data_IF_901623043741
#
_entry.id   IF_901623043741
#
_cell.length_a   1.000
_cell.length_b   1.000
_cell.length_c   1.000
_cell.angle_alpha   90.00
_cell.angle_beta   90.00
_cell.angle_gamma   90.00
#
_symmetry.space_group_name_H-M   'P 1'
#
loop_
_entity.id
_entity.type
_entity.pdbx_description
1 polymer ?
#
# COMPACT_ATOMS: atom_id res chain seq x y z
N UNK A 1 16.09 -8.56 2.23
CA UNK A 1 15.82 -9.04 0.69
C UNK A 1 15.62 -10.70 0.47
N UNK A 2 17.07 -10.92 0.73
CA UNK A 2 17.02 -12.27 0.61
C UNK A 2 16.36 -13.57 1.33
N UNK A 3 16.15 -12.95 2.56
CA UNK A 3 15.46 -14.14 3.62
C UNK A 3 13.88 -14.15 3.17
N UNK A 4 13.48 -12.70 3.04
CA UNK A 4 11.91 -12.80 2.40
C UNK A 4 11.83 -13.78 1.31
N UNK A 5 12.62 -13.64 0.12
CA UNK A 5 12.73 -14.60 -1.22
C UNK A 5 12.63 -16.01 -0.80
N UNK A 6 13.94 -16.72 -0.16
CA UNK A 6 13.90 -17.81 0.82
C UNK A 6 12.82 -18.20 1.08
N UNK A 7 11.75 -17.38 1.94
CA UNK A 7 10.31 -17.42 2.58
C UNK A 7 9.40 -18.04 1.77
N UNK A 8 9.56 -17.06 0.51
CA UNK A 8 8.63 -17.40 -0.25
C UNK A 8 8.79 -18.29 -1.39
N UNK A 9 9.96 -18.99 -1.90
CA UNK A 9 10.41 -20.19 -2.15
C UNK A 9 10.06 -21.47 -1.56
N UNK A 10 9.83 -21.54 0.23
CA UNK A 10 9.91 -22.65 0.90
C UNK A 10 8.26 -22.72 1.20
N UNK A 11 7.96 -21.83 1.40
CA UNK A 11 6.41 -21.55 0.97
C UNK A 11 5.85 -22.29 -0.54
N UNK A 12 6.41 -21.56 -0.92
CA UNK A 12 6.03 -22.54 -2.85
C UNK A 12 6.11 -23.93 -2.70
N UNK A 13 7.51 -24.68 -2.41
CA UNK A 13 7.75 -26.33 -2.14
C UNK A 13 6.71 -26.83 -1.16
N UNK A 14 6.33 -26.05 -0.34
CA UNK A 14 5.84 -26.50 1.09
C UNK A 14 3.67 -26.61 0.28
N UNK A 15 3.75 -26.24 -1.00
CA UNK A 15 2.42 -26.32 -1.72
C UNK A 15 2.52 -27.41 -2.84
N UNK A 16 3.52 -27.97 -3.14
CA UNK A 16 3.95 -29.23 -4.15
C UNK A 16 4.78 -28.79 -4.87
N UNK A 17 4.95 -27.41 -5.14
CA UNK A 17 5.94 -26.97 -6.20
C UNK A 17 7.27 -27.71 -6.20
N UNK A 18 7.55 -28.33 -6.91
CA UNK A 18 9.17 -29.24 -7.05
C UNK A 18 10.02 -28.05 -8.20
N UNK A 19 10.74 -27.38 -6.66
CA UNK A 19 11.60 -26.47 -7.46
C UNK A 19 12.87 -26.32 -6.88
N UNK A 20 13.87 -25.79 -7.72
CA UNK A 20 15.14 -25.48 -7.77
C UNK A 20 15.76 -24.19 -7.06
N UNK A 21 16.14 -24.08 -6.21
CA UNK A 21 16.04 -22.84 -5.14
C UNK A 21 16.95 -21.50 -5.80
N UNK A 22 18.25 -22.23 -6.78
CA UNK A 22 18.45 -21.04 -7.69
C UNK A 22 17.88 -20.48 -8.42
N UNK A 23 17.06 -21.48 -9.41
CA UNK A 23 16.87 -21.25 -10.51
C UNK A 23 15.24 -20.57 -9.82
N UNK A 24 14.49 -20.52 -8.94
CA UNK A 24 13.55 -20.07 -8.55
C UNK A 24 13.72 -18.72 -8.49
N UNK A 25 14.95 -18.23 -7.61
CA UNK A 25 15.11 -16.88 -7.39
C UNK A 25 15.44 -16.43 -8.44
N UNK A 26 16.44 -16.76 -9.43
CA UNK A 26 16.38 -15.64 -10.59
C UNK A 26 15.58 -15.52 -11.34
N UNK A 27 14.58 -16.73 -11.78
CA UNK A 27 13.15 -16.31 -12.36
C UNK A 27 12.56 -15.43 -11.44
N UNK A 28 12.33 -15.12 -10.41
CA UNK A 28 11.72 -14.36 -9.56
C UNK A 28 12.45 -12.80 -9.53
N UNK A 29 13.39 -12.87 -9.86
CA UNK A 29 13.65 -11.47 -9.56
C UNK A 29 13.85 -11.24 -10.74
N UNK A 30 13.55 -11.74 -12.25
CA UNK A 30 13.37 -11.34 -13.73
C UNK A 30 12.14 -10.93 -13.80
N UNK A 31 11.32 -11.55 -13.46
CA UNK A 31 9.91 -11.18 -13.15
C UNK A 31 9.52 -9.98 -12.03
N UNK A 32 10.19 -9.92 -11.11
CA UNK A 32 9.72 -8.66 -10.39
C UNK A 32 10.26 -7.40 -10.86
N UNK A 33 11.69 -7.69 -11.89
CA UNK A 33 11.81 -6.66 -12.47
C UNK A 33 11.35 -6.11 -13.54
N UNK A 34 10.90 -7.01 -14.37
CA UNK A 34 9.86 -6.52 -15.32
C UNK A 34 8.32 -6.23 -14.73
N UNK A 35 8.10 -6.11 -14.06
CA UNK A 35 6.83 -5.85 -12.92
C UNK A 35 7.31 -4.54 -12.46
N UNK A 36 8.11 -4.35 -12.06
CA UNK A 36 8.34 -3.04 -11.46
C UNK A 36 8.56 -1.63 -12.18
N UNK A 37 9.20 -1.90 -13.34
CA UNK A 37 8.70 -0.74 -14.40
C UNK A 37 7.41 -0.34 -14.75
N UNK A 38 6.37 -1.31 -14.86
CA UNK A 38 4.68 -1.22 -15.23
C UNK A 38 4.57 -0.11 -14.03
N UNK A 39 4.92 -0.89 -12.92
CA UNK A 39 5.00 -0.43 -11.47
C UNK A 39 5.00 1.35 -11.55
N UNK A 40 5.98 1.18 -11.56
CA UNK A 40 6.64 3.17 -10.93
C UNK A 40 6.97 3.26 -12.47
N UNK A 41 6.58 3.09 -13.48
CA UNK A 41 6.64 4.22 -14.64
C UNK A 41 5.23 4.05 -14.99
N UNK A 42 4.53 3.28 -14.93
CA UNK A 42 2.68 3.31 -15.72
C UNK A 42 1.85 3.61 -14.60
N UNK A 43 2.59 4.08 -13.22
CA UNK A 43 1.65 4.02 -11.79
C UNK A 43 0.29 3.09 -12.03
N UNK A 44 0.79 1.97 -12.75
CA UNK A 44 -0.11 0.53 -12.60
C UNK A 44 0.00 -0.57 -11.68
N UNK A 45 -0.80 -0.94 -10.42
CA UNK A 45 -0.29 -2.29 -9.70
C UNK A 45 -0.59 -3.60 -10.85
N UNK A 46 0.40 -4.22 -10.24
CA UNK A 46 1.19 -5.51 -10.13
C UNK A 46 1.32 -6.15 -9.23
N UNK A 47 0.60 -7.29 -9.17
CA UNK A 47 0.17 -8.36 -7.38
C UNK A 47 1.77 -9.24 -7.63
N UNK A 48 1.60 -9.88 -6.32
CA UNK A 48 2.58 -10.68 -5.92
C UNK A 48 2.47 -11.86 -6.37
N UNK A 49 1.42 -12.09 -6.79
CA UNK A 49 0.77 -13.62 -7.37
C UNK A 49 0.82 -13.56 -9.11
N UNK A 50 1.31 -12.47 -9.62
CA UNK A 50 1.19 -12.67 -11.20
C UNK A 50 2.73 -12.58 -11.53
N UNK A 51 3.40 -11.84 -10.89
CA UNK A 51 4.98 -11.64 -10.78
C UNK A 51 5.66 -13.77 -10.30
N UNK A 52 5.01 -13.89 -9.30
CA UNK A 52 5.04 -15.32 -8.98
C UNK A 52 4.88 -16.70 -10.21
N UNK A 53 3.76 -16.44 -10.44
CA UNK A 53 2.55 -17.23 -11.43
C UNK A 53 3.92 -17.22 -12.46
N UNK A 54 4.39 -15.36 -12.97
CA UNK A 54 5.08 -15.44 -14.34
C UNK A 54 6.48 -16.07 -13.90
N UNK A 55 7.21 -16.24 -12.73
CA UNK A 55 8.15 -16.82 -12.21
C UNK A 55 8.00 -18.21 -12.61
N UNK A 56 7.24 -19.06 -11.62
CA UNK A 56 7.22 -20.39 -12.24
C UNK A 56 6.45 -20.81 -13.86
N UNK A 57 5.73 -19.98 -14.54
CA UNK A 57 5.66 -20.42 -16.05
C UNK A 57 6.88 -20.47 -16.84
N UNK A 58 7.71 -19.29 -16.59
CA UNK A 58 9.29 -19.61 -17.07
C UNK A 58 9.96 -20.93 -16.40
N UNK A 59 9.54 -21.27 -15.51
CA UNK A 59 10.08 -22.83 -14.88
C UNK A 59 9.73 -23.72 -15.08
N UNK A 60 8.41 -23.72 -16.03
CA UNK A 60 7.77 -25.14 -17.10
C UNK A 60 6.42 -25.42 -16.00
N UNK A 61 5.81 -24.56 -15.09
CA UNK A 61 4.63 -25.21 -14.20
C UNK A 61 3.80 -23.99 -14.83
N UNK A 62 2.25 -24.83 -14.59
CA UNK A 62 1.23 -24.43 -15.66
C UNK A 62 0.51 -24.08 -14.33
N UNK A 63 1.02 -22.53 -14.11
CA UNK A 63 0.16 -21.51 -12.97
C UNK A 63 -0.83 -20.26 -13.34
N UNK A 64 -1.08 -19.86 -12.59
CA UNK A 64 -2.18 -18.69 -13.14
C UNK A 64 -2.26 -18.17 -11.46
N UNK A 65 -2.07 -16.18 -11.23
CA UNK A 65 -2.70 -15.49 -10.71
C UNK A 65 -3.26 -16.13 -9.29
N UNK A 66 -4.63 -16.77 -9.49
CA UNK A 66 -5.24 -17.26 -8.69
C UNK A 66 -5.43 -19.10 -8.72
N UNK A 67 -3.86 -19.20 -8.62
CA UNK A 67 -3.83 -20.76 -8.47
C UNK A 67 -3.59 -21.16 -7.42
N UNK A 68 -4.44 -22.31 -5.95
CA UNK A 68 -4.28 -21.81 -4.71
C UNK A 68 -3.37 -22.37 -4.31
N UNK A 69 -1.85 -22.66 -4.34
CA UNK A 69 -0.88 -23.34 -4.25
C UNK A 69 0.00 -21.45 -4.26
N UNK A 70 -0.02 -20.97 -5.50
CA UNK A 70 0.54 -19.13 -5.29
C UNK A 70 -0.16 -18.63 -4.01
N UNK A 71 -1.89 -18.47 -4.11
CA UNK A 71 -2.07 -17.76 -3.18
C UNK A 71 -2.04 -18.28 -1.41
N UNK A 72 -2.04 -19.33 -1.19
CA UNK A 72 -1.04 -20.00 0.14
C UNK A 72 0.30 -19.99 0.38
N UNK A 73 1.07 -19.95 -0.57
CA UNK A 73 2.57 -19.77 -0.71
C UNK A 73 2.39 -17.86 -0.53
N UNK A 74 1.72 -17.35 -0.88
CA UNK A 74 1.93 -15.58 -0.11
C UNK A 74 1.21 -15.38 0.72
N UNK A 75 -0.03 -16.29 1.44
CA UNK A 75 -0.28 -16.30 3.02
C UNK A 75 0.15 -16.09 3.73
N UNK A 76 1.60 -17.55 3.75
CA UNK A 76 2.81 -18.13 4.39
C UNK A 76 3.82 -16.94 4.01
N UNK A 77 4.04 -16.32 2.74
CA UNK A 77 4.95 -15.40 3.03
C UNK A 77 4.78 -14.13 3.85
N UNK A 78 3.17 -13.42 3.84
CA UNK A 78 3.01 -12.44 4.55
C UNK A 78 2.70 -12.62 5.71
N UNK A 79 2.85 -13.71 6.28
CA UNK A 79 3.07 -13.55 7.49
C UNK A 79 3.45 -13.21 8.75
N UNK A 80 4.81 -13.08 8.56
CA UNK A 80 5.42 -12.35 9.04
C UNK A 80 5.10 -10.81 9.67
N UNK A 81 4.96 -10.30 8.37
CA UNK A 81 4.35 -9.02 8.39
C UNK A 81 3.22 -8.86 9.19
N UNK A 82 2.09 -9.69 8.96
CA UNK A 82 0.74 -9.36 9.74
C UNK A 82 1.30 -9.78 11.32
N UNK A 83 2.25 -10.69 11.68
CA UNK A 83 2.65 -10.80 13.00
C UNK A 83 3.30 -9.56 13.94
N UNK A 84 4.07 -8.65 12.77
CA UNK A 84 4.98 -7.44 13.18
C UNK A 84 3.99 -6.06 13.50
N UNK A 85 3.47 -6.49 12.74
CA UNK A 85 2.27 -5.32 12.40
C UNK A 85 1.50 -5.11 13.59
N UNK A 86 1.83 -3.33 13.81
CA UNK A 86 1.00 -2.88 15.15
C UNK A 86 0.81 -1.05 14.64
N UNK A 87 0.05 -0.73 15.78
CA UNK A 87 -0.63 0.62 15.34
C UNK A 87 0.56 1.72 16.12
N UNK A 88 0.96 2.75 15.71
CA UNK A 88 1.80 3.76 15.73
C UNK A 88 0.93 4.65 16.66
N UNK A 89 1.70 5.07 17.71
CA UNK A 89 1.01 5.84 19.12
C UNK A 89 0.26 6.84 18.72
N UNK A 90 -1.23 7.13 19.25
CA UNK A 90 -2.14 7.54 19.17
C UNK A 90 -3.01 7.66 17.77
N UNK A 91 -2.49 6.33 17.00
CA UNK A 91 -3.56 6.36 15.61
C UNK A 91 -5.16 6.04 15.94
N UNK A 92 -5.04 5.24 17.00
CA UNK A 92 -6.09 4.68 17.38
C UNK A 92 -7.02 6.04 17.83
N UNK A 93 -7.02 7.24 18.47
CA UNK A 93 -7.26 7.94 19.15
C UNK A 93 -7.54 9.18 18.43
N UNK A 94 -6.90 9.51 17.12
CA UNK A 94 -6.98 10.04 16.10
C UNK A 94 -7.82 9.49 15.48
N UNK A 95 -8.09 8.54 15.17
CA UNK A 95 -9.11 7.83 13.81
C UNK A 95 -10.57 8.18 14.75
N UNK A 96 -10.41 7.70 15.97
CA UNK A 96 -11.63 7.70 16.77
C UNK A 96 -12.60 9.33 16.82
N UNK A 97 -11.41 10.13 17.03
CA UNK A 97 -11.93 11.66 16.46
C UNK A 97 -12.28 12.16 15.61
N UNK A 98 -11.49 11.75 14.86
CA UNK A 98 -12.11 12.10 13.23
C UNK A 98 -13.16 11.87 12.96
N UNK A 99 -13.37 10.11 12.85
CA UNK A 99 -14.61 9.14 12.31
C UNK A 99 -15.75 10.21 13.04
N UNK A 100 -16.06 10.84 14.16
CA UNK A 100 -17.02 11.67 14.65
C UNK A 100 -17.52 13.05 13.48
N UNK A 101 -16.32 13.36 12.57
CA UNK A 101 -17.14 14.35 11.82
C UNK A 101 -16.90 14.34 10.40
N UNK A 102 -15.82 13.59 10.30
CA UNK A 102 -15.30 13.49 9.00
C UNK A 102 -15.79 11.65 8.53
N UNK A 103 -16.01 11.56 7.08
CA UNK A 103 -15.74 10.22 6.18
C UNK A 103 -14.10 9.94 5.97
N UNK A 104 -13.76 9.01 6.89
CA UNK A 104 -12.41 8.61 6.37
C UNK A 104 -12.36 7.72 5.26
N UNK A 105 -10.97 7.83 4.15
CA UNK A 105 -11.04 6.80 3.66
C UNK A 105 -9.23 6.37 3.88
N UNK A 106 -8.90 5.47 3.14
CA UNK A 106 -7.72 4.49 3.17
C UNK A 106 -7.36 4.44 1.56
N UNK A 107 -6.24 4.66 1.47
CA UNK A 107 -5.65 4.30 -0.07
C UNK A 107 -4.37 3.80 0.33
N UNK A 108 -4.01 2.40 0.33
CA UNK A 108 -2.79 1.51 0.21
C UNK A 108 -2.22 1.13 -1.07
N UNK A 109 -1.03 1.65 -1.19
CA UNK A 109 -0.14 1.26 -2.29
C UNK A 109 0.06 -0.57 -1.81
N UNK A 110 -0.03 -1.32 -2.12
CA UNK A 110 0.07 -2.81 -1.40
C UNK A 110 -0.27 -3.68 -2.76
N UNK A 111 0.58 -4.89 -2.84
CA UNK A 111 0.49 -6.26 -4.02
C UNK A 111 -0.44 -7.34 -3.31
N UNK A 112 -0.78 -6.83 -2.42
CA UNK A 112 -1.66 -8.03 -1.95
C UNK A 112 -2.44 -7.82 -0.34
N UNK A 113 -3.33 -7.31 -1.32
CA UNK A 113 -4.81 -6.40 -0.31
C UNK A 113 -5.31 -7.95 0.73
N UNK A 114 -5.31 -9.32 0.79
CA UNK A 114 -5.58 -10.00 1.56
C UNK A 114 -4.98 -9.58 2.84
N UNK A 115 -3.75 -9.42 2.69
CA UNK A 115 -2.75 -9.05 4.07
C UNK A 115 -3.33 -7.54 4.69
N UNK A 116 -3.21 -6.29 4.20
CA UNK A 116 -3.77 -5.39 4.76
C UNK A 116 -5.13 -5.59 5.26
N UNK A 117 -6.02 -5.80 5.08
CA UNK A 117 -7.18 -6.51 5.28
C UNK A 117 -7.30 -7.16 6.93
N UNK A 118 -6.18 -8.13 6.79
CA UNK A 118 -5.87 -9.16 7.97
C UNK A 118 -5.40 -7.72 8.90
N UNK A 119 -4.13 -7.22 8.33
CA UNK A 119 -3.71 -6.31 9.41
C UNK A 119 -4.90 -5.13 10.22
N UNK A 120 -5.59 -4.65 9.34
CA UNK A 120 -6.81 -3.59 10.03
C UNK A 120 -7.82 -4.02 10.62
N UNK A 121 -7.99 -5.64 10.73
CA UNK A 121 -8.88 -6.37 11.67
C UNK A 121 -7.63 -6.31 12.60
N UNK A 122 -6.71 -6.91 12.71
CA UNK A 122 -6.07 -7.62 13.60
C UNK A 122 -5.74 -5.99 14.60
N UNK A 123 -5.49 -4.97 14.10
CA UNK A 123 -4.98 -3.71 15.10
C UNK A 123 -6.70 -2.92 15.45
N UNK A 124 -7.62 -3.86 14.65
CA UNK A 124 -9.33 -3.21 15.50
C UNK A 124 -8.98 -1.76 14.61
N UNK A 125 -8.81 -1.41 13.96
CA UNK A 125 -9.48 0.03 12.96
C UNK A 125 -10.28 0.05 11.98
N UNK A 126 -10.46 -1.55 11.32
CA UNK A 126 -10.87 -1.31 9.87
C UNK A 126 -12.26 -0.67 9.94
N UNK A 127 -13.08 -0.68 10.98
CA UNK A 127 -14.38 -0.34 11.07
C UNK A 127 -14.71 1.47 11.01
N UNK A 128 -13.11 2.31 11.19
CA UNK A 128 -13.42 3.74 11.29
C UNK A 128 -13.56 4.01 9.79
N UNK A 129 -13.12 3.28 8.78
CA UNK A 129 -13.08 3.26 7.33
C UNK A 129 -14.33 3.34 6.57
N UNK A 130 -14.36 4.51 5.83
CA UNK A 130 -16.13 4.67 5.16
C UNK A 130 -15.42 3.46 3.68
N UNK A 131 -14.32 4.18 3.17
CA UNK A 131 -13.63 3.52 1.80
C UNK A 131 -12.45 3.10 2.30
N UNK A 132 -12.02 1.97 1.86
CA UNK A 132 -10.64 1.18 1.55
C UNK A 132 -10.48 0.58 0.08
N UNK A 133 -9.05 1.49 -0.11
CA UNK A 133 -8.75 1.55 -1.76
C UNK A 133 -7.77 0.86 -1.64
N UNK A 134 -7.47 -0.37 -1.71
CA UNK A 134 -6.15 -1.02 -2.00
C UNK A 134 -5.51 -1.09 -3.53
N UNK A 135 -4.54 -0.89 -4.22
CA UNK A 135 -3.86 -0.72 -5.15
C UNK A 135 -4.15 -2.29 -5.96
N UNK A 136 -3.35 -3.27 -5.53
CA UNK A 136 -3.87 -4.42 -6.18
C UNK A 136 -5.49 -4.62 -6.83
N UNK A 137 -6.22 -4.05 -5.59
CA UNK A 137 -7.72 -4.79 -6.18
C UNK A 137 -7.93 -3.48 -7.36
N UNK A 138 -7.31 -2.32 -7.98
CA UNK A 138 -7.96 -1.36 -8.24
C UNK A 138 -7.11 -1.36 -9.89
N UNK A 139 -6.40 -2.16 -9.65
CA UNK A 139 -4.61 -1.95 -10.47
C UNK A 139 -4.22 -0.77 -10.83
N UNK A 140 -4.37 0.30 -10.14
CA UNK A 140 -4.21 1.66 -10.34
C UNK A 140 -3.03 1.96 -8.35
N UNK A 141 -1.89 2.17 -8.86
CA UNK A 141 -1.41 3.26 -7.37
C UNK A 141 -1.02 4.50 -7.73
N UNK A 142 -0.57 5.10 -6.42
CA UNK A 142 -0.31 6.06 -6.04
C UNK A 142 1.34 6.17 -6.51
N UNK A 143 1.48 7.87 -7.36
CA UNK A 143 0.95 8.89 -7.59
C UNK A 143 -0.40 8.90 -8.64
N UNK A 144 -0.68 7.75 -9.35
CA UNK A 144 -1.64 8.27 -10.16
C UNK A 144 -2.83 9.10 -9.90
N UNK A 145 -3.50 10.08 -10.15
CA UNK A 145 -4.51 10.67 -9.77
C UNK A 145 -5.78 10.33 -9.65
N UNK A 146 -6.34 8.71 -10.44
CA UNK A 146 -6.84 8.15 -10.98
C UNK A 146 -7.19 7.27 -9.31
N UNK A 147 -6.43 6.62 -8.58
CA UNK A 147 -6.81 5.85 -7.06
C UNK A 147 -7.37 6.83 -6.29
N UNK A 148 -7.02 8.00 -6.25
CA UNK A 148 -7.62 9.17 -5.25
C UNK A 148 -8.74 9.37 -5.67
N UNK A 149 -8.94 9.43 -7.00
CA UNK A 149 -10.34 10.20 -7.47
C UNK A 149 -11.13 8.57 -7.48
N UNK A 150 -11.00 7.49 -7.40
CA UNK A 150 -11.61 6.28 -7.41
C UNK A 150 -12.50 5.95 -5.76
N UNK A 151 -11.20 6.84 -4.90
CA UNK A 151 -11.47 6.72 -3.00
C UNK A 151 -12.28 8.20 -3.12
N UNK A 152 -12.66 8.79 -3.54
CA UNK A 152 -13.17 10.19 -3.70
C UNK A 152 -14.80 9.93 -4.07
N UNK A 153 -14.98 9.28 -5.19
CA UNK A 153 -15.92 8.58 -5.39
C UNK A 153 -16.84 7.47 -4.45
N UNK A 154 -16.27 6.70 -3.83
CA UNK A 154 -16.65 5.69 -3.34
C UNK A 154 -16.84 6.58 -1.65
N UNK A 155 -16.47 7.72 -1.49
CA UNK A 155 -16.13 8.93 -0.36
C UNK A 155 -17.86 9.45 -0.65
N UNK A 156 -17.96 10.01 -1.78
CA UNK A 156 -19.33 10.30 -2.28
C UNK A 156 -19.08 11.79 -2.20
N UNK A 157 -17.84 12.29 -2.24
CA UNK A 157 -17.16 13.70 -1.99
C UNK A 157 -16.30 14.20 -3.20
N UNK A 158 -16.28 15.42 -3.00
CA UNK A 158 -15.62 16.23 -4.30
C UNK A 158 -13.76 16.69 -3.76
N UNK A 159 -13.03 16.33 -4.32
CA UNK A 159 -11.12 16.56 -3.97
C UNK A 159 -11.50 17.44 -2.81
N UNK A 160 -11.89 18.74 -3.40
CA UNK A 160 -11.18 20.16 -2.71
C UNK A 160 -11.77 20.14 -1.12
N UNK A 161 -12.98 19.10 -0.94
CA UNK A 161 -13.70 18.73 0.53
C UNK A 161 -12.76 17.64 1.49
N UNK A 162 -11.83 17.58 0.62
CA UNK A 162 -10.68 16.16 1.29
C UNK A 162 -9.34 16.96 1.40
N UNK A 163 -8.99 16.54 2.32
CA UNK A 163 -7.38 16.54 2.91
C UNK A 163 -7.02 14.96 2.88
N UNK A 164 -5.86 14.93 2.41
CA UNK A 164 -4.70 13.58 2.11
C UNK A 164 -3.33 13.53 3.17
N UNK A 165 -3.70 12.77 4.26
CA UNK A 165 -2.42 12.52 5.12
C UNK A 165 -1.59 11.48 4.74
N UNK A 166 -0.22 11.60 4.29
CA UNK A 166 0.59 10.22 4.21
C UNK A 166 2.20 10.89 4.43
N UNK A 167 2.91 9.87 4.50
CA UNK A 167 4.79 9.99 4.38
C UNK A 167 5.30 10.19 2.93
N UNK A 168 4.90 9.50 1.96
CA UNK A 168 5.52 9.84 0.99
C UNK A 168 5.72 11.02 0.46
N UNK A 169 6.48 11.81 -0.10
CA UNK A 169 6.32 13.73 -0.94
C UNK A 169 6.02 13.02 -2.40
N UNK A 170 6.62 12.11 -2.96
CA UNK A 170 6.10 11.49 -4.35
C UNK A 170 4.42 10.60 -4.23
N UNK A 171 4.62 9.57 -4.23
CA UNK A 171 3.20 9.17 -3.86
C UNK A 171 2.17 9.78 -3.18
N UNK A 172 2.27 10.26 -2.24
CA UNK A 172 1.31 11.03 -1.17
C UNK A 172 0.76 12.03 -1.46
N UNK A 173 1.76 12.93 -1.68
CA UNK A 173 1.40 14.28 -1.42
C UNK A 173 1.69 15.12 -2.87
N UNK A 174 2.21 14.70 -3.59
CA UNK A 174 2.11 14.47 -4.99
C UNK A 174 1.09 14.34 -6.00
N UNK A 175 0.51 13.12 -5.81
CA UNK A 175 -0.02 12.51 -5.91
C UNK A 175 -1.69 13.11 -5.80
N UNK A 176 -1.85 13.41 -4.94
CA UNK A 176 -3.62 14.13 -4.05
C UNK A 176 -3.18 15.17 -4.44
N UNK A 177 -2.33 16.02 -4.42
CA UNK A 177 -2.43 16.90 -5.26
C UNK A 177 -2.78 17.57 -6.38
N UNK A 178 -2.14 16.76 -7.24
CA UNK A 178 -2.55 16.23 -8.55
C UNK A 178 -3.79 15.90 -8.91
N UNK A 179 -4.46 15.30 -8.11
CA UNK A 179 -5.79 15.25 -7.88
C UNK A 179 -7.08 16.13 -7.41
N UNK A 180 -6.28 17.24 -6.87
CA UNK A 180 -7.12 18.49 -6.64
C UNK A 180 -7.12 18.24 -4.46
N UNK A 181 -7.02 17.44 -4.00
CA UNK A 181 -7.18 17.21 -2.49
C UNK A 181 -5.92 18.53 -1.78
N UNK A 182 -6.32 18.39 -0.52
CA UNK A 182 -5.54 19.30 0.14
C UNK A 182 -5.06 18.41 1.06
N UNK A 183 -3.43 18.47 1.34
CA UNK A 183 -2.41 17.84 1.56
C UNK A 183 -1.94 17.55 3.20
N UNK A 184 -1.59 17.03 3.80
CA UNK A 184 -1.10 17.08 4.99
C UNK A 184 0.34 15.89 4.96
N UNK A 185 1.37 16.35 5.44
CA UNK A 185 2.56 15.56 5.11
C UNK A 185 3.15 15.23 6.81
N UNK A 186 3.26 13.78 7.09
CA UNK A 186 3.64 13.36 8.57
C UNK A 186 5.08 12.24 8.05
N UNK A 187 5.87 12.70 8.42
CA UNK A 187 7.19 11.80 8.32
C UNK A 187 7.24 10.65 8.94
N UNK A 188 7.41 9.41 8.43
CA UNK A 188 7.59 8.31 9.10
C UNK A 188 9.03 7.91 9.08
N UNK A 189 9.64 6.44 9.26
CA UNK A 189 10.40 5.80 9.66
C UNK A 189 11.12 5.48 8.23
N UNK A 190 9.98 5.59 7.36
CA UNK A 190 10.20 5.58 5.54
C UNK A 190 11.09 7.16 4.61
N UNK A 191 10.21 8.19 5.13
CA UNK A 191 10.22 9.07 4.59
C UNK A 191 10.55 9.82 5.73
N UNK A 192 11.31 11.45 5.61
CA UNK A 192 11.99 12.24 6.77
C UNK A 192 11.50 13.24 5.64
N UNK A 193 11.32 14.39 6.93
CA UNK A 193 11.45 15.99 6.41
C UNK A 193 12.70 16.31 5.12
N UNK A 194 13.89 15.52 5.44
CA UNK A 194 14.89 15.67 4.48
C UNK A 194 14.75 15.59 3.16
N UNK A 195 13.66 14.30 2.62
CA UNK A 195 12.94 13.37 2.04
C UNK A 195 12.30 14.37 0.76
N UNK A 196 11.05 15.11 1.91
CA UNK A 196 10.21 15.80 1.69
C UNK A 196 10.86 17.14 0.65
N UNK A 197 11.93 17.53 1.10
CA UNK A 197 12.91 19.36 1.05
C UNK A 197 13.53 18.24 -0.54
N UNK A 198 13.54 17.35 -0.59
CA UNK A 198 14.92 17.31 -1.68
C UNK A 198 13.43 16.55 -2.64
N UNK A 199 12.64 16.25 -2.37
CA UNK A 199 11.54 15.85 -3.34
C UNK A 199 11.03 17.16 -4.18
N UNK A 200 11.12 18.43 -3.72
CA UNK A 200 10.57 19.71 -3.99
C UNK A 200 9.23 19.72 -3.93
N UNK A 201 8.56 18.51 -3.24
CA UNK A 201 6.91 18.86 -3.03
C UNK A 201 6.56 19.68 -2.03
N UNK A 202 5.28 20.28 -2.10
CA UNK A 202 5.14 21.36 -0.68
C UNK A 202 3.75 21.28 -0.20
N UNK A 203 3.40 20.16 0.78
CA UNK A 203 2.31 20.10 1.26
C UNK A 203 2.00 21.17 1.63
N UNK A 204 -0.12 21.10 1.80
CA UNK A 204 -0.44 22.07 2.89
C UNK A 204 -0.10 22.38 4.10
N UNK A 205 0.05 20.92 4.80
CA UNK A 205 0.50 21.07 5.99
C UNK A 205 1.80 20.19 6.16
N UNK A 206 2.69 20.60 7.82
CA UNK A 206 3.47 19.57 8.09
C UNK A 206 3.14 19.09 9.47
N UNK A 207 2.83 18.09 10.18
CA UNK A 207 2.74 17.52 11.30
C UNK A 207 4.19 16.47 11.94
N UNK A 208 4.21 16.40 13.02
CA UNK A 208 5.37 15.43 13.33
C UNK A 208 4.95 14.45 13.89
N UNK A 209 3.37 15.32 14.59
CA UNK A 209 2.37 13.84 15.82
C UNK A 209 1.05 14.04 15.18
N UNK A 210 0.73 13.00 15.47
CA UNK A 210 -0.42 12.45 15.19
C UNK A 210 -1.95 13.40 15.64
N UNK A 211 -1.46 13.40 17.15
CA UNK A 211 -1.88 14.21 17.67
C UNK A 211 -2.91 15.65 17.36
N UNK A 212 -1.65 16.40 16.23
CA UNK A 212 -1.78 17.99 15.95
C UNK A 212 -2.99 17.56 14.49
N UNK A 213 -2.89 16.31 14.08
CA UNK A 213 -3.64 16.72 12.96
C UNK A 213 -5.08 16.83 12.76
N UNK A 214 -5.92 16.81 13.67
CA UNK A 214 -7.00 17.25 13.85
C UNK A 214 -7.67 18.79 14.04
N UNK A 215 -6.43 19.17 14.59
CA UNK A 215 -5.99 20.87 14.14
C UNK A 215 -5.20 21.95 13.16
N UNK A 216 -4.63 20.70 12.42
CA UNK A 216 -4.98 20.73 11.06
C UNK A 216 -5.49 20.81 9.93
N UNK A 217 -6.12 19.93 10.22
CA UNK A 217 -7.38 19.62 8.93
C UNK A 217 -8.02 20.60 9.21
N UNK A 218 -8.72 21.19 10.44
CA UNK A 218 -9.51 22.37 11.11
C UNK A 218 -8.82 24.11 10.28
N UNK A 219 -7.60 24.08 10.04
CA UNK A 219 -6.75 25.18 9.42
C UNK A 219 -6.84 24.93 7.95
N UNK A 220 -6.78 23.95 7.57
CA UNK A 220 -6.84 23.93 6.53
C UNK A 220 -7.96 23.90 5.39
N UNK A 221 -9.33 24.37 6.37
CA UNK A 221 -10.47 24.53 5.29
C UNK A 221 -11.47 25.75 6.28
N UNK A 222 -10.43 26.59 6.77
CA UNK A 222 -10.94 27.71 7.19
C UNK A 222 -9.95 28.99 6.25
#
# INVERSE_FOLDING_TARGET
MVDSEIKLYSALVSQGFELEKEQFLEAYKEAHQKYRKIRYEQFREVTNAVWVSDALCNLGFRTTPEHSGVKEALNIFFQDFLNTVELCEGAKQLLTQIAQQYRVGLISNFTYAPVIYKCLQKTGIHSYFNAIVISEEVELRKPSPKIFHDTLNRLGIQAHEAVFIGDSPLEDIKGAKEAGLRTVFKPSQFNSIADLVQSNQTPDQIVEKLASIPQKISQIFT
#
